data_IF_283882527636
#
_entry.id   IF_283882527636
#
_cell.length_a   1.000
_cell.length_b   1.000
_cell.length_c   1.000
_cell.angle_alpha   90.00
_cell.angle_beta   90.00
_cell.angle_gamma   90.00
#
_symmetry.space_group_name_H-M   'P 1'
#
loop_
_entity.id
_entity.type
_entity.pdbx_description
1 polymer ?
#
# COMPACT_ATOMS: atom_id res chain seq x y z
N UNK A 1 -6.69 6.94 8.35
CA UNK A 1 -5.21 7.57 8.14
C UNK A 1 -6.26 8.80 6.94
N UNK A 2 -5.98 9.75 7.09
CA UNK A 2 -6.28 10.82 6.27
C UNK A 2 -5.38 11.00 5.20
N UNK A 3 -5.74 11.85 3.84
CA UNK A 3 -4.36 12.12 2.81
C UNK A 3 -3.07 12.93 3.24
N UNK A 4 -3.30 13.71 4.51
CA UNK A 4 -2.15 14.73 4.87
C UNK A 4 -1.40 14.26 6.18
N UNK A 5 -2.16 12.96 6.74
CA UNK A 5 -1.67 12.19 7.64
C UNK A 5 -0.11 10.78 6.54
N UNK A 6 -1.39 10.59 5.53
CA UNK A 6 -0.30 9.33 4.73
C UNK A 6 1.05 10.53 3.85
N UNK A 7 1.06 11.79 3.08
CA UNK A 7 1.84 12.69 3.07
C UNK A 7 2.97 12.95 4.60
N UNK A 8 2.45 12.81 5.70
CA UNK A 8 3.27 13.16 6.56
C UNK A 8 3.82 11.89 6.95
N UNK A 9 3.60 10.81 7.12
CA UNK A 9 4.12 9.29 7.38
C UNK A 9 4.64 9.17 6.51
N UNK A 10 5.04 9.36 5.20
CA UNK A 10 5.80 8.64 3.94
C UNK A 10 6.52 9.46 4.47
N UNK A 11 6.63 11.11 4.35
CA UNK A 11 7.49 11.96 4.29
C UNK A 11 8.76 11.64 5.85
N UNK A 12 8.02 11.55 6.75
CA UNK A 12 8.78 11.45 7.94
C UNK A 12 9.79 10.14 7.59
N UNK A 13 9.28 9.07 7.09
CA UNK A 13 10.00 7.58 6.45
C UNK A 13 11.36 7.93 5.66
N UNK A 14 10.76 9.36 4.08
CA UNK A 14 11.97 9.51 3.60
C UNK A 14 12.75 10.60 4.55
N UNK A 15 12.58 10.62 5.89
CA UNK A 15 13.56 11.67 6.16
C UNK A 15 13.54 12.91 5.56
N UNK A 16 12.92 13.37 5.26
CA UNK A 16 12.32 14.50 4.75
C UNK A 16 12.13 15.81 5.39
N UNK A 17 12.06 17.00 5.72
CA UNK A 17 11.29 18.26 6.30
C UNK A 17 10.09 18.75 5.52
N UNK A 18 9.35 19.20 6.13
CA UNK A 18 7.92 20.05 5.28
C UNK A 18 8.76 21.25 4.48
N UNK A 19 9.66 21.70 5.26
CA UNK A 19 10.28 22.82 3.73
C UNK A 19 11.45 21.88 2.65
N UNK A 20 11.90 20.75 2.74
CA UNK A 20 12.43 20.46 1.97
C UNK A 20 11.60 19.16 1.19
N UNK A 21 9.97 18.56 1.48
CA UNK A 21 8.90 18.16 0.47
C UNK A 21 8.39 19.49 -0.17
N UNK A 22 8.66 20.72 -0.01
CA UNK A 22 7.97 21.91 -0.05
C UNK A 22 8.66 22.15 -1.66
N UNK A 23 10.57 22.42 -1.50
CA UNK A 23 11.08 22.38 -2.33
C UNK A 23 11.03 22.06 -3.51
N UNK A 24 10.92 20.34 -3.06
CA UNK A 24 10.57 19.34 -4.40
C UNK A 24 9.81 19.43 -5.01
N UNK A 25 8.25 19.80 -4.61
CA UNK A 25 7.06 19.80 -5.54
C UNK A 25 6.80 21.62 -6.18
N UNK A 26 7.62 22.95 -5.56
CA UNK A 26 7.41 23.92 -5.88
C UNK A 26 6.17 24.41 -5.16
N UNK A 27 6.52 24.29 -3.61
CA UNK A 27 5.30 24.52 -2.64
C UNK A 27 5.89 25.47 -1.26
N UNK A 28 5.44 26.65 -0.43
CA UNK A 28 5.77 26.36 0.48
C UNK A 28 5.81 25.55 1.74
N UNK A 29 6.59 25.73 2.53
CA UNK A 29 6.50 24.99 3.53
C UNK A 29 5.49 24.73 4.69
N UNK A 30 4.30 26.35 4.87
CA UNK A 30 3.01 26.43 5.15
C UNK A 30 2.09 25.77 4.40
N UNK A 31 2.36 25.65 3.14
CA UNK A 31 1.26 24.90 2.13
C UNK A 31 1.64 23.15 2.49
N UNK A 32 2.96 22.61 2.91
CA UNK A 32 3.23 21.55 3.20
C UNK A 32 2.51 21.12 4.51
N UNK A 33 2.79 21.99 5.41
CA UNK A 33 1.88 21.72 6.92
C UNK A 33 0.34 21.93 6.45
N UNK A 34 -0.06 22.89 5.70
CA UNK A 34 -1.78 22.78 5.92
C UNK A 34 -2.22 21.66 4.90
N UNK A 35 -1.46 20.89 4.38
CA UNK A 35 -1.93 19.61 3.64
C UNK A 35 -1.77 18.45 4.84
N UNK A 36 -0.99 18.29 5.43
CA UNK A 36 -0.30 17.65 6.58
C UNK A 36 -1.35 17.27 7.77
N UNK A 37 -1.90 18.92 8.15
CA UNK A 37 -2.79 18.66 9.22
C UNK A 37 -4.27 18.82 9.02
N UNK A 38 -4.36 18.53 7.48
CA UNK A 38 -6.00 18.20 6.96
C UNK A 38 -7.07 19.78 6.89
N UNK A 39 -6.15 20.93 7.22
CA UNK A 39 -6.50 22.46 6.67
C UNK A 39 -6.80 22.55 5.15
N UNK A 40 -6.15 21.70 4.51
CA UNK A 40 -6.01 21.67 2.73
C UNK A 40 -6.15 20.67 2.27
N UNK A 41 -7.30 20.57 1.49
CA UNK A 41 -6.49 18.53 0.80
C UNK A 41 -6.22 19.55 -0.48
N UNK A 42 -4.96 18.89 -1.10
CA UNK A 42 -3.99 18.70 -2.17
C UNK A 42 -5.02 18.76 -3.49
N UNK A 43 -4.99 19.25 -4.45
CA UNK A 43 -5.92 19.02 -6.12
C UNK A 43 -4.99 17.89 -6.32
N UNK A 44 -5.44 17.05 -7.04
CA UNK A 44 -5.27 15.63 -8.44
C UNK A 44 -3.91 16.43 -8.77
N UNK A 45 -3.73 17.39 -9.23
CA UNK A 45 -1.91 17.15 -10.09
C UNK A 45 -1.02 17.93 -8.78
N UNK A 46 -1.36 18.17 -7.64
CA UNK A 46 -0.53 18.62 -6.90
C UNK A 46 -0.04 17.38 -5.65
N UNK A 47 -1.47 16.75 -5.34
CA UNK A 47 -0.98 15.22 -5.01
C UNK A 47 -0.02 14.23 -5.76
N UNK A 48 -0.17 14.45 -7.03
CA UNK A 48 1.06 13.64 -7.88
C UNK A 48 2.17 13.88 -8.33
N UNK A 49 2.36 15.38 -7.64
CA UNK A 49 3.78 15.86 -7.66
C UNK A 49 3.66 15.37 -6.59
N UNK A 50 3.73 15.34 -5.67
CA UNK A 50 3.19 14.84 -3.71
C UNK A 50 4.20 13.85 -4.04
N UNK A 51 2.85 12.77 -4.78
CA UNK A 51 3.81 11.49 -5.24
C UNK A 51 4.78 10.89 -5.43
N UNK A 52 5.35 11.59 -6.87
CA UNK A 52 6.51 11.58 -7.71
C UNK A 52 7.80 12.30 -6.22
N UNK A 53 7.73 13.03 -5.63
CA UNK A 53 8.69 14.14 -5.02
C UNK A 53 8.93 13.03 -3.57
N UNK A 54 7.93 12.08 -3.06
CA UNK A 54 8.14 11.32 -2.34
C UNK A 54 8.17 9.51 -2.87
N UNK A 55 8.19 9.40 -3.92
CA UNK A 55 8.40 7.96 -5.15
C UNK A 55 7.73 6.86 -4.69
N UNK A 56 6.29 7.65 -4.48
CA UNK A 56 5.30 6.63 -4.01
C UNK A 56 4.10 6.79 -4.92
N UNK A 57 3.34 5.77 -5.51
CA UNK A 57 1.92 5.20 -5.85
C UNK A 57 1.23 6.82 -5.75
N UNK A 58 0.44 7.09 -6.51
CA UNK A 58 -0.45 8.84 -6.09
C UNK A 58 -1.47 7.71 -4.97
N UNK A 59 -1.93 6.84 -5.22
CA UNK A 59 -3.17 5.85 -4.45
C UNK A 59 -2.95 5.57 -3.71
N UNK A 60 -1.72 5.83 -2.98
CA UNK A 60 -1.08 5.55 -1.61
C UNK A 60 -1.18 6.73 -0.74
N UNK A 61 -1.00 7.84 -1.53
CA UNK A 61 -1.64 9.22 -1.08
C UNK A 61 -3.26 9.14 -0.93
N UNK A 62 -3.59 9.16 -1.81
CA UNK A 62 -5.27 9.62 -2.50
C UNK A 62 -6.41 8.88 -1.25
N UNK A 63 -5.78 8.18 -0.53
CA UNK A 63 -6.98 7.34 0.22
C UNK A 63 -7.14 8.15 1.79
N UNK A 64 -7.70 9.59 1.50
CA UNK A 64 -8.05 10.34 2.34
C UNK A 64 -9.50 9.77 3.13
N UNK A 65 -10.30 8.87 2.49
CA UNK A 65 -11.86 8.72 3.48
C UNK A 65 -11.85 6.92 3.30
N UNK A 66 -11.19 6.25 4.20
CA UNK A 66 -11.11 4.70 4.54
C UNK A 66 -11.55 4.43 5.81
N UNK A 67 -13.04 4.18 5.51
CA UNK A 67 -13.73 3.70 6.73
C UNK A 67 -14.18 1.60 6.53
N UNK A 68 -14.83 1.54 7.77
CA UNK A 68 -14.72 0.12 7.71
C UNK A 68 -15.63 0.18 6.17
N UNK A 69 -16.48 0.45 5.83
CA UNK A 69 -17.93 0.43 5.03
C UNK A 69 -17.30 0.52 3.45
N UNK A 70 -16.56 1.55 3.41
CA UNK A 70 -15.27 1.78 1.93
C UNK A 70 -14.65 0.59 1.96
N UNK A 71 -13.37 0.14 3.46
CA UNK A 71 -12.81 -0.90 2.99
C UNK A 71 -13.86 -2.21 2.33
N UNK A 72 -14.80 -2.86 3.13
CA UNK A 72 -15.15 -4.03 2.36
C UNK A 72 -16.31 -3.81 1.38
N UNK A 73 -16.77 -2.78 0.56
CA UNK A 73 -17.27 -2.20 -0.66
C UNK A 73 -15.98 -2.53 -1.59
N UNK A 74 -14.74 -2.17 -1.11
CA UNK A 74 -13.64 -2.41 -1.95
C UNK A 74 -13.18 -3.75 -2.21
N UNK A 75 -13.32 -4.62 -1.45
CA UNK A 75 -13.27 -6.10 -1.19
C UNK A 75 -14.54 -6.54 -1.64
N UNK A 76 -15.74 -6.28 -1.44
CA UNK A 76 -16.47 -6.50 -3.07
C UNK A 76 -15.82 -6.52 -3.71
N UNK A 77 -15.67 -5.22 -4.41
CA UNK A 77 -15.07 -5.27 -6.31
C UNK A 77 -13.96 -6.43 -6.19
N UNK A 78 -13.22 -6.16 -5.40
CA UNK A 78 -12.05 -7.53 -5.76
C UNK A 78 -13.14 -9.01 -5.84
N UNK A 79 -13.38 -9.41 -4.84
CA UNK A 79 -14.10 -10.59 -4.99
C UNK A 79 -14.47 -10.90 -6.01
N UNK A 80 -15.31 -9.88 -6.96
CA UNK A 80 -16.40 -10.13 -7.70
C UNK A 80 -15.39 -10.25 -9.08
N UNK A 81 -14.47 -8.99 -9.05
CA UNK A 81 -13.76 -9.28 -10.26
C UNK A 81 -12.95 -10.23 -10.68
N UNK A 82 -11.98 -10.81 -9.48
CA UNK A 82 -11.09 -11.50 -9.48
C UNK A 82 -11.47 -12.86 -9.40
N UNK A 83 -12.06 -13.49 -9.47
CA UNK A 83 -13.07 -14.77 -9.00
C UNK A 83 -12.38 -15.24 -7.48
N UNK A 84 -13.26 -14.45 -6.57
CA UNK A 84 -12.78 -14.42 -5.14
C UNK A 84 -13.76 -15.91 -4.42
N UNK A 85 -12.80 -16.26 -3.63
CA UNK A 85 -13.62 -17.58 -2.66
C UNK A 85 -13.26 -17.22 -1.53
N UNK A 86 -14.51 -17.74 -0.56
CA UNK A 86 -14.17 -17.43 0.75
C UNK A 86 -14.43 -18.98 1.56
N UNK A 87 -13.27 -19.03 2.48
CA UNK A 87 -12.88 -20.89 3.22
C UNK A 87 -13.00 -20.07 4.73
N UNK A 88 -13.22 -21.25 5.64
CA UNK A 88 -13.42 -21.20 7.03
C UNK A 88 -11.75 -21.49 7.33
N UNK A 89 -11.28 -21.21 8.29
CA UNK A 89 -9.95 -22.05 8.71
C UNK A 89 -9.63 -21.62 9.83
N UNK A 90 -8.81 -22.30 10.78
CA UNK A 90 -8.25 -21.70 12.28
C UNK A 90 -6.62 -21.19 12.11
N UNK A 91 -6.35 -20.42 12.94
CA UNK A 91 -5.35 -20.02 13.42
C UNK A 91 -4.71 -20.89 14.08
N UNK A 92 -3.59 -20.09 14.27
CA UNK A 92 -2.15 -21.10 15.20
C UNK A 92 -2.91 -21.43 16.52
N UNK A 93 -3.46 -20.47 17.19
CA UNK A 93 -4.18 -20.48 18.57
C UNK A 93 -5.46 -21.41 18.68
N UNK A 94 -5.97 -21.85 17.41
CA UNK A 94 -7.32 -22.34 17.13
C UNK A 94 -8.52 -21.48 16.97
N UNK A 95 -8.31 -20.20 17.16
CA UNK A 95 -9.34 -19.53 16.55
C UNK A 95 -9.92 -19.38 15.20
N UNK A 96 -11.93 -19.33 15.10
CA UNK A 96 -12.15 -19.79 13.65
C UNK A 96 -12.26 -18.28 13.14
N UNK A 97 -11.31 -18.46 11.55
CA UNK A 97 -11.06 -17.00 10.81
C UNK A 97 -11.89 -17.65 9.77
N UNK A 98 -12.04 -16.31 8.04
CA UNK A 98 -12.32 -16.38 7.74
C UNK A 98 -11.44 -15.83 6.35
N UNK A 99 -10.47 -16.70 5.65
CA UNK A 99 -9.93 -16.76 4.25
C UNK A 99 -10.44 -16.30 2.65
N UNK A 100 -9.98 -15.41 2.50
CA UNK A 100 -10.10 -15.09 0.98
C UNK A 100 -8.96 -15.49 0.38
N UNK A 101 -9.56 -16.07 -0.93
CA UNK A 101 -8.53 -16.21 -2.06
C UNK A 101 -9.70 -15.72 -3.52
N UNK A 102 -8.03 -15.29 -4.63
CA UNK A 102 -8.75 -14.79 -5.59
C UNK A 102 -8.18 -15.92 -6.68
N UNK A 103 -9.07 -16.47 -7.61
CA UNK A 103 -8.35 -17.32 -8.63
C UNK A 103 -7.90 -16.79 -9.73
N UNK A 104 -7.78 -14.96 -9.87
CA UNK A 104 -6.84 -14.46 -11.25
C UNK A 104 -6.50 -13.18 -10.59
N UNK A 105 -6.26 -12.63 -9.48
CA UNK A 105 -5.44 -11.76 -8.83
C UNK A 105 -3.93 -12.55 -8.55
N UNK A 106 -2.99 -12.45 -9.88
CA UNK A 106 -1.82 -13.07 -9.84
C UNK A 106 -0.57 -12.18 -8.95
N UNK A 107 -0.84 -11.05 -8.32
CA UNK A 107 0.18 -10.37 -8.19
C UNK A 107 -0.13 -10.76 -6.20
N UNK A 108 -1.29 -11.29 -5.39
CA UNK A 108 -0.99 -11.89 -4.44
C UNK A 108 0.55 -12.32 -3.98
N UNK A 109 0.64 -13.07 -5.16
CA UNK A 109 2.00 -14.06 -5.29
C UNK A 109 2.89 -13.30 -4.61
N UNK A 110 2.94 -12.08 -5.23
CA UNK A 110 4.24 -11.69 -5.09
C UNK A 110 4.10 -10.80 -3.77
N UNK A 111 3.27 -10.22 -3.01
CA UNK A 111 2.77 -9.58 -1.60
C UNK A 111 3.05 -11.07 -0.41
N UNK A 112 2.73 -12.31 -1.03
CA UNK A 112 2.62 -13.07 0.07
C UNK A 112 4.42 -13.84 0.00
N UNK A 113 4.71 -13.81 -1.45
CA UNK A 113 6.73 -13.95 -1.27
C UNK A 113 7.42 -12.88 -0.54
N UNK A 114 7.05 -11.31 -0.16
CA UNK A 114 7.44 -10.18 0.35
C UNK A 114 7.08 -10.73 1.81
N UNK A 115 5.78 -10.77 1.88
CA UNK A 115 5.42 -11.01 3.47
C UNK A 115 6.33 -12.33 4.36
N UNK A 116 6.21 -13.25 3.48
CA UNK A 116 7.04 -14.18 4.17
C UNK A 116 8.24 -13.95 4.55
N UNK A 117 8.61 -12.99 3.66
CA UNK A 117 10.46 -12.59 4.10
C UNK A 117 10.38 -11.78 5.21
N UNK A 118 9.30 -10.88 4.82
CA UNK A 118 9.08 -10.09 6.45
C UNK A 118 9.03 -11.00 7.79
N UNK A 119 8.48 -11.57 7.53
CA UNK A 119 8.42 -12.81 9.00
C UNK A 119 9.52 -13.00 9.15
N UNK A 120 10.12 -13.33 8.55
CA UNK A 120 11.74 -14.28 8.69
C UNK A 120 12.39 -12.73 9.21
N UNK A 121 12.73 -11.75 8.74
CA UNK A 121 13.04 -10.65 9.12
C UNK A 121 12.86 -10.26 10.45
N UNK A 122 11.34 -10.30 10.94
CA UNK A 122 11.14 -10.21 12.25
C UNK A 122 11.44 -11.18 13.30
N UNK A 123 11.38 -12.55 12.59
CA UNK A 123 11.79 -13.61 13.45
C UNK A 123 13.70 -13.65 13.89
N UNK A 124 14.30 -12.65 13.18
CA UNK A 124 15.44 -12.95 13.05
C UNK A 124 15.80 -11.37 14.14
N UNK A 125 14.49 -10.38 14.19
CA UNK A 125 15.10 -9.24 14.53
C UNK A 125 15.01 -9.99 16.29
N UNK A 126 13.93 -10.47 16.34
CA UNK A 126 13.64 -11.26 17.86
C UNK A 126 14.51 -11.87 18.53
N UNK A 127 15.46 -12.70 18.07
CA UNK A 127 16.73 -12.83 18.40
C UNK A 127 17.71 -12.16 18.85
N UNK A 128 18.04 -10.97 18.47
CA UNK A 128 18.89 -9.72 19.01
C UNK A 128 18.23 -9.64 20.43
N UNK A 129 19.53 -9.95 21.38
CA UNK A 129 19.68 -9.75 22.86
C UNK A 129 19.22 -8.48 23.42
N UNK A 130 20.30 -7.16 22.54
CA UNK A 130 20.19 -6.40 23.62
C UNK A 130 18.62 -5.51 22.79
N UNK A 131 17.84 -5.27 23.62
CA UNK A 131 16.31 -4.72 23.47
C UNK A 131 16.55 -3.50 22.70
N UNK A 132 17.53 -2.65 22.37
CA UNK A 132 17.29 -1.30 22.12
C UNK A 132 17.54 -1.43 20.48
N UNK A 133 18.96 -2.41 20.38
CA UNK A 133 19.27 -2.82 18.99
C UNK A 133 18.06 -3.90 18.14
N UNK A 134 17.02 -4.72 19.54
CA UNK A 134 16.31 -5.47 18.32
C UNK A 134 14.93 -4.35 18.46
N UNK A 135 14.90 -3.61 18.79
CA UNK A 135 13.72 -2.34 18.26
C UNK A 135 14.14 -1.33 17.23
N UNK A 136 15.59 -0.99 17.34
CA UNK A 136 15.88 -0.68 15.67
C UNK A 136 15.88 -1.55 14.62
N UNK A 137 16.17 -2.42 14.81
CA UNK A 137 16.07 -3.68 13.32
C UNK A 137 14.55 -4.06 12.98
N UNK A 138 13.54 -4.12 14.14
CA UNK A 138 12.44 -4.41 13.98
C UNK A 138 11.54 -3.02 12.82
N UNK A 139 11.75 -1.64 13.76
CA UNK A 139 11.60 -0.52 12.80
C UNK A 139 11.78 -0.58 11.56
N UNK A 140 13.14 -0.99 11.30
CA UNK A 140 14.15 -0.96 9.83
C UNK A 140 13.04 -1.95 9.23
N UNK A 141 13.10 -3.70 9.58
CA UNK A 141 11.90 -4.52 8.64
C UNK A 141 10.80 -3.85 8.48
N UNK A 142 10.02 -3.11 9.39
CA UNK A 142 8.58 -3.10 9.42
C UNK A 142 8.60 -1.38 7.87
N UNK A 143 9.92 -0.38 8.03
CA UNK A 143 9.48 0.28 7.14
C UNK A 143 9.90 -0.01 5.72
N UNK A 144 11.32 -1.26 5.62
CA UNK A 144 11.55 -1.80 4.50
C UNK A 144 10.31 -2.63 3.73
N UNK A 145 9.41 -3.25 4.66
CA UNK A 145 8.10 -3.62 4.30
C UNK A 145 7.31 -2.61 3.80
N UNK A 146 6.88 -1.66 4.50
CA UNK A 146 6.27 -0.74 3.92
C UNK A 146 6.65 0.18 2.62
N UNK A 147 7.76 0.33 2.58
CA UNK A 147 8.48 1.20 1.63
C UNK A 147 7.97 0.07 0.70
N UNK A 148 8.42 -1.40 0.48
CA UNK A 148 7.94 -2.48 -0.97
C UNK A 148 6.47 -1.93 -0.86
N UNK A 149 5.33 -1.65 -0.04
CA UNK A 149 3.94 -1.39 -0.71
C UNK A 149 3.92 -0.04 -0.98
N UNK A 150 4.27 1.17 -0.82
CA UNK A 150 4.52 2.47 -1.24
C UNK A 150 4.76 2.13 -2.51
N UNK A 151 5.62 2.07 -2.93
CA UNK A 151 6.30 1.65 -4.13
C UNK A 151 6.12 0.96 -5.31
N UNK A 152 4.78 0.16 -5.08
CA UNK A 152 4.14 -0.56 -5.88
C UNK A 152 3.55 -0.02 -7.07
N UNK A 153 3.63 -0.58 -8.56
CA UNK A 153 4.22 -2.03 -8.75
C UNK A 153 5.78 -1.56 -9.26
N UNK A 154 6.32 -0.52 -8.96
CA UNK A 154 7.75 -0.67 -9.04
C UNK A 154 8.44 -1.33 -8.19
N UNK A 155 8.48 -1.69 -7.04
CA UNK A 155 8.86 -3.20 -6.28
C UNK A 155 8.17 -4.03 -6.80
N UNK A 156 7.75 -4.34 -7.63
CA UNK A 156 7.37 -6.21 -8.38
C UNK A 156 8.50 -6.85 -8.81
N UNK A 157 9.13 -7.40 -8.38
CA UNK A 157 10.25 -8.54 -8.37
C UNK A 157 9.78 -9.08 -10.10
N UNK A 158 9.05 -9.48 -10.41
CA UNK A 158 8.52 -10.77 -11.37
C UNK A 158 7.53 -9.45 -12.17
N UNK A 159 8.41 -9.04 -13.38
CA UNK A 159 7.73 -8.29 -14.67
C UNK A 159 6.68 -9.00 -15.40
N UNK A 160 7.09 -10.85 -15.17
CA UNK A 160 5.66 -11.81 -16.03
C UNK A 160 4.37 -11.81 -15.44
N UNK A 161 4.10 -11.59 -13.73
CA UNK A 161 3.30 -11.66 -13.30
C UNK A 161 2.34 -9.86 -13.60
N UNK A 162 2.95 -9.24 -13.13
CA UNK A 162 2.55 -7.81 -14.28
C UNK A 162 2.01 -7.54 -15.12
N UNK A 163 2.62 -8.50 -15.96
CA UNK A 163 1.70 -8.49 -17.53
C UNK A 163 0.29 -9.47 -18.03
N UNK A 164 0.81 -10.76 -16.71
CA UNK A 164 -0.43 -11.57 -16.81
C UNK A 164 -1.30 -10.52 -16.37
N UNK A 165 -1.42 -9.55 -14.99
CA UNK A 165 -2.43 -9.51 -14.39
C UNK A 165 -2.99 -8.09 -15.38
N UNK A 166 -2.09 -7.62 -15.76
CA UNK A 166 -2.70 -6.22 -16.83
C UNK A 166 -3.20 -6.97 -18.11
N UNK A 167 -2.86 -8.32 -18.82
CA UNK A 167 -3.70 -8.99 -18.90
C UNK A 167 -5.11 -9.29 -19.53
N UNK A 168 -5.23 -9.73 -18.09
CA UNK A 168 -6.32 -9.63 -17.33
C UNK A 168 -7.09 -8.65 -17.39
N UNK A 169 -6.85 -7.46 -16.62
CA UNK A 169 -7.67 -6.43 -16.53
C UNK A 169 -8.19 -5.70 -17.91
N UNK A 170 -7.50 -5.97 -18.82
CA UNK A 170 -7.90 -5.51 -19.91
C UNK A 170 -8.91 -6.58 -20.93
N UNK A 171 -8.90 -7.29 -20.57
CA UNK A 171 -10.14 -8.40 -20.85
C UNK A 171 -11.32 -7.78 -19.77
N UNK A 172 -11.28 -7.76 -18.47
CA UNK A 172 -12.03 -7.82 -17.64
C UNK A 172 -12.76 -6.53 -18.41
N UNK A 173 -11.94 -5.32 -18.46
CA UNK A 173 -13.05 -4.15 -19.02
C UNK A 173 -13.59 -4.32 -20.75
N UNK A 174 -12.91 -4.86 -21.32
CA UNK A 174 -14.31 -5.10 -22.71
C UNK A 174 -15.02 -6.10 -22.69
N UNK A 175 -14.92 -6.80 -21.82
CA UNK A 175 -16.26 -7.84 -21.23
C UNK A 175 -16.98 -7.04 -20.38
N UNK A 176 -17.07 -5.89 -19.39
CA UNK A 176 -17.98 -4.81 -18.96
C UNK A 176 -18.11 -3.80 -19.82
N UNK A 177 -17.92 -3.76 -20.65
CA UNK A 177 -18.23 -2.42 -22.21
C UNK A 177 -18.89 -3.18 -22.61
N UNK A 178 -18.87 -4.86 -23.40
CA UNK A 178 -20.50 -5.03 -23.92
C UNK A 178 -21.31 -5.34 -23.12
N UNK A 179 -21.26 -5.52 -21.84
CA UNK A 179 -22.47 -6.04 -21.03
C UNK A 179 -23.29 -4.56 -21.13
N UNK A 180 -22.95 -3.43 -21.16
CA UNK A 180 -23.44 -2.11 -21.07
C UNK A 180 -23.95 -1.87 -22.62
N UNK A 181 -23.64 -2.23 -23.76
CA UNK A 181 -24.13 -1.57 -25.01
C UNK A 181 -25.39 -2.37 -25.24
#
# INVERSE_FOLDING_TARGET
MTVGENIRRIRQERNLTQRQLGEMVGASEAYIRAYESGRRNPKPSSLEKIADALSVNPEVLANSDFDGIKAIHRLFQIFRQYDGQLFEYQDKDGNDMVGISFGTLSLMQSWLDRYEKYVEEVEKCNEIKDVKKRGEALLKAEAEFNLWMDIYPESEPWQERLKIQKAHDEVMDKIGRTFFE
#
